data_IF_790964686394
#
_entry.id   IF_790964686394
#
_cell.length_a   1.000
_cell.length_b   1.000
_cell.length_c   1.000
_cell.angle_alpha   90.00
_cell.angle_beta   90.00
_cell.angle_gamma   90.00
#
_symmetry.space_group_name_H-M   'P 1'
#
loop_
_entity.id
_entity.type
_entity.pdbx_description
1 polymer ?
#
# COMPACT_ATOMS: atom_id res chain seq x y z
N UNK A 1 -5.17 -17.21 -23.20
CA UNK A 1 -5.40 -16.95 -21.97
C UNK A 1 -6.70 -17.44 -21.60
N UNK A 2 -6.46 -18.37 -20.65
CA UNK A 2 -7.69 -19.12 -19.98
C UNK A 2 -8.39 -18.59 -18.68
N UNK A 3 -9.30 -18.25 -18.86
CA UNK A 3 -10.02 -17.19 -17.54
C UNK A 3 -10.80 -18.23 -16.51
N UNK A 4 -10.48 -17.95 -15.48
CA UNK A 4 -11.07 -18.62 -14.39
C UNK A 4 -11.93 -17.35 -13.28
N UNK A 5 -13.26 -18.03 -13.32
CA UNK A 5 -14.28 -17.06 -12.34
C UNK A 5 -13.70 -16.88 -10.84
N UNK A 6 -13.95 -15.71 -10.32
CA UNK A 6 -13.38 -15.61 -9.03
C UNK A 6 -13.75 -16.27 -7.74
N UNK A 7 -14.94 -16.85 -7.92
CA UNK A 7 -15.38 -17.62 -6.93
C UNK A 7 -14.90 -19.09 -6.60
N UNK A 8 -14.33 -19.68 -7.97
CA UNK A 8 -13.90 -20.63 -8.10
C UNK A 8 -12.03 -21.30 -8.16
N UNK A 9 -11.67 -20.36 -8.18
CA UNK A 9 -9.81 -20.12 -7.90
C UNK A 9 -9.72 -20.51 -7.32
N UNK A 10 -8.70 -21.61 -6.91
CA UNK A 10 -7.86 -22.31 -5.99
C UNK A 10 -6.88 -21.46 -5.72
N UNK A 11 -6.59 -21.09 -4.02
CA UNK A 11 -6.35 -20.22 -3.43
C UNK A 11 -4.57 -20.25 -3.37
N UNK A 12 -3.97 -20.88 -4.52
CA UNK A 12 -2.52 -20.86 -5.15
C UNK A 12 -1.97 -20.72 -6.36
N UNK A 13 -1.34 -19.78 -7.10
CA UNK A 13 -1.17 -19.49 -8.23
C UNK A 13 -1.28 -21.00 -9.18
N UNK A 14 -2.40 -20.73 -9.67
CA UNK A 14 -2.15 -21.88 -10.76
C UNK A 14 -2.14 -21.22 -12.63
N UNK A 15 -1.88 -20.04 -12.55
CA UNK A 15 -1.21 -19.68 -13.40
C UNK A 15 -2.87 -18.86 -14.29
N UNK A 16 -3.87 -19.06 -13.59
CA UNK A 16 -4.93 -18.36 -14.23
C UNK A 16 -4.99 -17.03 -13.91
N UNK A 17 -5.89 -16.01 -14.55
CA UNK A 17 -5.92 -15.07 -14.30
C UNK A 17 -7.94 -14.80 -13.75
N UNK A 18 -7.81 -14.13 -12.44
CA UNK A 18 -9.09 -14.43 -11.69
C UNK A 18 -9.80 -13.38 -12.32
N UNK A 19 -11.19 -13.80 -12.93
CA UNK A 19 -12.22 -12.68 -13.70
C UNK A 19 -12.90 -12.25 -12.45
N UNK A 20 -12.96 -11.03 -12.29
CA UNK A 20 -14.12 -10.50 -11.13
C UNK A 20 -15.44 -9.86 -12.11
N UNK A 21 -16.28 -10.21 -11.57
CA UNK A 21 -17.44 -9.37 -11.42
C UNK A 21 -18.12 -7.76 -10.87
N UNK A 22 -18.86 -7.40 -11.21
CA UNK A 22 -19.34 -5.99 -10.79
C UNK A 22 -19.24 -5.51 -9.63
N UNK A 23 -19.40 -6.63 -8.89
CA UNK A 23 -19.20 -6.07 -7.16
C UNK A 23 -17.44 -6.42 -6.95
N UNK A 24 -17.08 -7.00 -7.92
CA UNK A 24 -15.19 -7.25 -7.15
C UNK A 24 -14.79 -5.65 -7.69
N UNK A 25 -15.53 -5.48 -8.82
CA UNK A 25 -15.03 -4.11 -9.73
C UNK A 25 -15.40 -2.68 -8.45
N UNK A 26 -16.60 -2.72 -7.72
CA UNK A 26 -16.39 -1.77 -7.09
C UNK A 26 -16.08 -2.22 -5.73
N UNK A 27 -15.63 -2.99 -5.05
CA UNK A 27 -14.61 -3.11 -4.03
C UNK A 27 -13.08 -2.38 -4.31
N UNK A 28 -12.85 -3.14 -5.44
CA UNK A 28 -11.27 -2.59 -5.79
C UNK A 28 -11.18 -1.04 -6.32
N UNK A 29 -12.64 -0.39 -6.77
CA UNK A 29 -12.90 0.58 -6.74
C UNK A 29 -12.43 1.77 -5.41
N UNK A 30 -13.23 1.44 -4.24
CA UNK A 30 -13.09 1.73 -2.77
C UNK A 30 -11.61 1.64 -2.79
N UNK A 31 -11.18 0.86 -2.76
CA UNK A 31 -10.00 0.16 -1.89
C UNK A 31 -8.63 1.13 -2.94
N UNK A 32 -8.42 0.82 -3.99
CA UNK A 32 -8.01 1.50 -4.76
C UNK A 32 -8.17 3.21 -4.76
N UNK A 33 -8.93 3.60 -4.56
CA UNK A 33 -9.63 5.45 -4.06
C UNK A 33 -8.73 5.25 -2.91
N UNK A 34 -8.64 4.69 -1.50
CA UNK A 34 -8.68 5.34 -0.48
C UNK A 34 -6.85 5.07 -0.34
N UNK A 35 -6.21 4.20 -1.33
CA UNK A 35 -4.99 4.02 -1.40
C UNK A 35 -4.10 5.34 -2.35
N UNK A 36 -4.97 5.87 -3.27
CA UNK A 36 -4.46 6.70 -3.72
C UNK A 36 -4.89 8.28 -2.91
N UNK A 37 -5.77 8.45 -1.98
CA UNK A 37 -6.02 9.17 -1.19
C UNK A 37 -4.89 9.22 0.01
N UNK A 38 -4.66 8.24 0.45
CA UNK A 38 -3.13 7.98 1.43
C UNK A 38 -2.25 8.59 1.13
N UNK A 39 -1.61 8.31 -0.51
CA UNK A 39 -0.55 8.50 -1.36
C UNK A 39 -0.32 10.63 -1.74
N UNK A 40 -1.48 10.62 -2.27
CA UNK A 40 -1.81 12.34 -2.01
C UNK A 40 -1.87 13.29 -0.51
N UNK A 41 -2.08 12.40 0.76
CA UNK A 41 -1.90 12.86 1.69
C UNK A 41 -0.26 13.16 1.99
N UNK A 42 0.24 11.96 1.86
CA UNK A 42 1.87 12.00 1.89
C UNK A 42 2.62 13.13 1.37
N UNK A 43 2.59 14.18 0.24
CA UNK A 43 2.69 14.66 -0.49
C UNK A 43 2.72 15.95 0.89
N UNK A 44 2.20 15.99 1.51
CA UNK A 44 2.30 17.55 2.61
C UNK A 44 3.25 17.26 4.02
N UNK A 45 3.43 16.08 4.04
CA UNK A 45 4.48 15.58 5.04
C UNK A 45 6.23 15.24 4.52
N UNK A 46 6.02 14.91 3.18
CA UNK A 46 7.42 14.57 2.69
C UNK A 46 8.40 16.33 2.38
N UNK A 47 9.20 16.29 3.30
CA UNK A 47 10.22 17.12 3.54
C UNK A 47 11.62 16.62 3.95
N UNK A 48 12.49 17.64 3.64
CA UNK A 48 13.80 17.74 4.47
C UNK A 48 13.44 17.80 6.09
N UNK A 49 14.28 16.80 6.70
CA UNK A 49 14.45 16.54 7.97
C UNK A 49 13.01 15.80 8.82
N UNK A 50 12.34 15.34 8.25
CA UNK A 50 11.13 13.95 8.22
C UNK A 50 11.62 12.97 8.03
N UNK A 51 11.29 12.27 8.95
CA UNK A 51 11.77 10.77 8.99
C UNK A 51 10.33 9.98 8.29
N UNK A 52 11.09 8.51 7.71
CA UNK A 52 10.45 7.72 7.38
C UNK A 52 9.21 7.11 7.81
N UNK A 53 9.78 6.96 9.16
CA UNK A 53 8.64 6.45 10.55
C UNK A 53 8.09 7.32 10.68
N UNK A 54 7.92 8.56 10.75
CA UNK A 54 6.78 9.69 10.59
C UNK A 54 5.78 9.49 9.18
N UNK A 55 6.36 9.04 8.30
CA UNK A 55 5.42 8.94 6.89
C UNK A 55 4.78 7.70 7.14
N UNK A 56 4.86 6.55 7.93
CA UNK A 56 4.38 5.57 8.63
C UNK A 56 3.35 5.17 9.16
N UNK A 57 3.95 5.80 10.41
CA UNK A 57 2.99 6.62 11.58
C UNK A 57 1.72 7.23 11.04
N UNK A 58 1.26 8.49 9.96
CA UNK A 58 0.90 9.08 9.19
C UNK A 58 -0.22 8.50 7.95
N UNK A 59 0.83 7.44 7.72
CA UNK A 59 0.03 5.96 6.84
C UNK A 59 -1.05 5.44 7.98
N UNK A 60 -0.61 4.29 8.79
CA UNK A 60 -1.60 4.05 9.81
C UNK A 60 -2.53 4.64 10.41
N UNK A 61 -2.15 5.87 10.49
CA UNK A 61 -3.28 6.69 11.30
C UNK A 61 -4.41 6.80 10.47
N UNK A 62 -4.35 7.36 9.40
CA UNK A 62 -4.66 7.40 7.88
C UNK A 62 -5.89 6.19 7.53
N UNK A 63 -4.98 5.19 7.86
CA UNK A 63 -5.23 3.38 7.32
C UNK A 63 -6.83 3.40 8.45
N UNK A 64 -6.88 3.55 9.70
CA UNK A 64 -7.14 3.27 10.87
C UNK A 64 -8.08 4.07 10.98
N UNK A 65 -8.36 5.21 10.72
CA UNK A 65 -9.19 6.15 11.10
C UNK A 65 -10.34 6.12 9.47
N UNK A 66 -9.75 5.54 7.99
CA UNK A 66 -10.98 4.81 7.42
C UNK A 66 -11.44 3.79 7.40
N UNK A 67 -11.32 2.42 8.46
CA UNK A 67 -12.28 1.95 8.74
C UNK A 67 -10.83 0.81 7.61
N UNK A 68 -9.38 1.18 7.31
CA UNK A 68 -8.36 0.54 6.35
C UNK A 68 -7.56 -0.74 7.08
N UNK A 69 -7.31 -1.78 6.85
CA UNK A 69 -5.67 -2.40 7.44
C UNK A 69 -4.62 -2.07 6.61
N UNK A 70 -3.45 -1.75 6.72
CA UNK A 70 -2.29 -1.21 5.88
C UNK A 70 -1.80 -2.95 5.40
N UNK A 71 -1.45 -3.16 4.15
CA UNK A 71 -1.48 -4.29 3.83
C UNK A 71 0.09 -5.13 4.03
N UNK A 72 1.28 -4.66 4.07
CA UNK A 72 2.07 -4.60 4.17
C UNK A 72 2.59 -4.92 5.54
N UNK A 73 1.55 -5.09 6.61
CA UNK A 73 1.95 -4.78 8.14
C UNK A 73 1.98 -6.15 8.35
N UNK A 74 2.91 -6.62 9.05
CA UNK A 74 3.22 -8.31 9.34
C UNK A 74 2.89 -9.39 7.96
N UNK A 75 2.82 -8.77 7.03
CA UNK A 75 3.04 -9.43 5.29
C UNK A 75 4.51 -9.71 5.37
N UNK A 76 4.65 -11.50 5.62
CA UNK A 76 5.71 -12.31 5.62
C UNK A 76 6.73 -11.85 6.53
N UNK A 77 6.48 -11.17 7.41
CA UNK A 77 7.30 -10.39 8.68
C UNK A 77 7.53 -8.93 7.83
N UNK A 78 7.10 -8.33 7.15
CA UNK A 78 7.46 -6.79 7.09
C UNK A 78 6.68 -5.97 8.05
N UNK A 79 7.92 -5.18 8.70
CA UNK A 79 7.38 -4.40 9.97
C UNK A 79 6.95 -3.34 10.07
N UNK A 80 6.53 -3.06 9.36
CA UNK A 80 6.01 -1.54 9.12
C UNK A 80 4.34 -1.64 7.88
N UNK A 81 3.73 -0.52 7.92
CA UNK A 81 2.40 -0.18 7.32
C UNK A 81 2.51 -0.07 6.02
N UNK A 82 3.87 0.67 5.51
CA UNK A 82 3.97 1.01 4.10
C UNK A 82 5.72 0.61 3.74
N UNK A 83 5.74 1.18 2.82
CA UNK A 83 7.27 1.18 1.94
C UNK A 83 7.74 2.66 2.26
N UNK A 84 9.05 2.69 2.70
CA UNK A 84 9.49 3.83 1.81
C UNK A 84 10.72 3.51 1.55
N UNK A 85 11.22 3.70 0.02
CA UNK A 85 12.68 3.26 -0.60
C UNK A 85 13.36 4.79 -1.49
N UNK A 86 14.42 5.52 -0.18
CA UNK A 86 15.27 6.40 -0.46
C UNK A 86 16.37 5.82 -2.02
N UNK A 87 16.59 7.42 -2.29
CA UNK A 87 17.69 7.44 -3.27
C UNK A 87 17.70 5.96 -4.06
N UNK A 88 18.73 4.90 -3.77
CA UNK A 88 19.25 3.78 -4.66
C UNK A 88 18.65 2.64 -3.94
N UNK A 89 17.57 2.49 -3.02
CA UNK A 89 16.58 1.78 -2.36
C UNK A 89 15.53 1.42 -3.69
N UNK A 90 15.51 0.60 -4.47
CA UNK A 90 14.62 -0.01 -4.95
C UNK A 90 13.01 0.41 -4.82
N UNK A 91 12.73 -0.68 -4.29
CA UNK A 91 11.66 -1.28 -3.75
C UNK A 91 11.62 -1.42 -1.97
N UNK A 92 10.33 -1.85 -1.69
CA UNK A 92 10.53 -2.36 -0.02
C UNK A 92 11.43 -2.15 1.16
N UNK A 93 11.80 -0.66 0.73
CA UNK A 93 12.62 -0.10 2.11
C UNK A 93 12.25 0.69 3.26
N UNK A 94 11.96 -0.56 4.26
CA UNK A 94 11.74 -0.70 5.47
C UNK A 94 12.03 1.25 6.56
N UNK A 95 10.55 1.70 6.82
CA UNK A 95 10.61 3.23 7.45
C UNK A 95 11.38 2.79 8.58
N UNK A 96 12.86 3.75 8.93
CA UNK A 96 13.40 3.90 9.85
C UNK A 96 13.20 5.52 10.28
N UNK A 97 13.32 5.44 11.29
CA UNK A 97 14.17 7.17 11.99
C UNK A 97 15.52 7.31 11.63
N UNK A 98 15.03 7.48 10.37
CA UNK A 98 16.25 8.73 9.85
C UNK A 98 16.03 10.12 9.23
N UNK A 99 16.12 11.07 9.57
CA UNK A 99 15.73 12.37 7.97
C UNK A 99 16.19 12.27 6.84
N UNK A 100 14.85 12.34 6.41
CA UNK A 100 15.32 12.54 4.38
C UNK A 100 16.01 14.47 4.95
N UNK A 101 16.93 14.21 3.45
CA UNK A 101 17.89 15.62 3.26
C UNK A 101 16.98 16.20 2.10
N UNK A 102 17.15 17.87 2.42
CA UNK A 102 17.31 18.26 0.67
C UNK A 102 17.78 17.86 -0.63
N UNK A 103 17.38 17.61 -1.20
CA UNK A 103 17.62 16.96 -2.84
C UNK A 103 17.64 15.39 -2.55
N UNK A 104 16.72 14.41 -1.73
CA UNK A 104 16.74 12.94 -1.40
C UNK A 104 15.60 13.13 -2.69
N UNK A 105 15.47 11.78 -3.21
CA UNK A 105 13.86 11.49 -3.63
C UNK A 105 13.60 9.90 -3.19
N UNK A 106 12.49 9.82 -2.73
CA UNK A 106 11.83 9.15 -1.66
C UNK A 106 10.91 8.59 -3.04
N UNK A 107 10.70 7.38 -2.81
CA UNK A 107 9.29 6.49 -3.34
C UNK A 107 8.49 6.00 -1.78
N UNK A 108 6.96 5.98 -1.95
CA UNK A 108 6.66 6.09 -0.74
C UNK A 108 5.57 4.79 -1.72
N UNK A 109 4.84 3.44 -1.38
CA UNK A 109 4.39 2.74 -1.87
C UNK A 109 3.27 2.11 -0.08
N UNK A 110 2.01 2.30 -0.87
CA UNK A 110 0.96 2.07 -0.30
C UNK A 110 -0.07 1.38 -0.87
N UNK A 111 -0.17 0.03 0.27
CA UNK A 111 -0.92 -0.80 0.24
C UNK A 111 -2.26 -0.83 1.00
N UNK A 112 -3.55 -0.77 1.05
CA UNK A 112 -4.58 -0.82 1.87
C UNK A 112 -5.60 -1.65 1.78
N UNK A 113 -6.18 -3.03 2.64
CA UNK A 113 -6.89 -3.80 2.57
C UNK A 113 -8.58 -2.84 3.17
N UNK A 114 -9.46 -2.91 2.23
CA UNK A 114 -10.59 -2.40 2.14
C UNK A 114 -11.69 -3.55 2.16
N UNK A 115 -12.67 -3.38 2.99
CA UNK A 115 -14.04 -5.23 2.40
C UNK A 115 -13.24 -6.27 2.14
N UNK A 116 -12.21 -6.79 2.67
CA UNK A 116 -10.96 -7.46 1.74
C UNK A 116 -10.31 -7.68 0.32
N UNK A 117 -10.56 -6.20 -0.36
CA UNK A 117 -10.21 -5.58 -1.10
C UNK A 117 -8.90 -5.06 -1.07
N UNK A 118 -7.50 -5.05 -2.07
CA UNK A 118 -6.36 -4.31 -1.62
C UNK A 118 -6.45 -3.72 -3.00
N UNK A 119 -6.25 -2.19 -2.83
CA UNK A 119 -5.77 -0.92 -3.38
C UNK A 119 -4.69 -0.90 -3.02
N UNK A 120 -3.74 -0.70 -3.95
CA UNK A 120 -1.95 -0.73 -4.66
C UNK A 120 -1.65 0.65 -5.49
N UNK A 121 -0.86 1.14 -4.84
CA UNK A 121 -0.48 2.48 -5.28
C UNK A 121 0.93 3.23 -5.13
#
# INVERSE_FOLDING_TARGET
>A
MTYVDAAQAPLKNTGEIKLHGPEGFAGMRRAGRLAAQALDLMAAHVRPGVTTAHLDDVAFEFAMDNGAYPAPLYYRGFPKSICTSLNHVVCHGIPVDKPMKEGDIVNIDITLVVDGWHGDS
#
